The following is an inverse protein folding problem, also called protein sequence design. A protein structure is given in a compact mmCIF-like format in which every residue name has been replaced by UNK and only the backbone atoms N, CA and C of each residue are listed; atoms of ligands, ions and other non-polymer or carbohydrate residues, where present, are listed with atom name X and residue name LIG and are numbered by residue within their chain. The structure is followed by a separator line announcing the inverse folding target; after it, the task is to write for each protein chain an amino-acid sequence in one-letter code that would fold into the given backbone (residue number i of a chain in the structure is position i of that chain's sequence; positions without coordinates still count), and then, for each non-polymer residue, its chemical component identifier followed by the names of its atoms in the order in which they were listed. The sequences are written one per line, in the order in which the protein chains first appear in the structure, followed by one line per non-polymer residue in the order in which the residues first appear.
data_IF_201646805165
#
_entry.id   IF_201646805165
#
_cell.length_a   1.000
_cell.length_b   1.000
_cell.length_c   1.000
_cell.angle_alpha   90.00
_cell.angle_beta   90.00
_cell.angle_gamma   90.00
#
_symmetry.space_group_name_H-M   'P 1'
#
loop_
_entity.id
_entity.type
_entity.pdbx_description
1 polymer ?
#
# COMPACT_ATOMS: atom_id res chain seq x y z
N UNK A 1 18.74 12.71 -8.73
CA UNK A 1 17.80 13.61 -9.97
C UNK A 1 16.54 12.78 -9.50
N UNK A 2 15.93 11.85 -8.58
CA UNK A 2 14.54 11.60 -8.71
C UNK A 2 14.08 12.70 -7.52
N UNK A 3 14.61 13.43 -6.66
CA UNK A 3 14.50 14.70 -5.67
C UNK A 3 14.05 16.17 -6.68
N UNK A 4 14.71 16.15 -7.60
CA UNK A 4 14.62 16.95 -8.89
C UNK A 4 13.67 16.44 -9.50
N UNK A 5 13.45 15.99 -9.72
CA UNK A 5 12.07 15.24 -10.67
C UNK A 5 10.68 15.45 -9.93
N UNK A 6 10.68 14.88 -8.20
CA UNK A 6 9.48 14.91 -7.50
C UNK A 6 9.72 16.40 -6.73
N UNK A 7 10.53 17.62 -7.23
CA UNK A 7 10.33 19.00 -6.92
C UNK A 7 9.92 19.50 -8.31
N UNK A 8 10.32 19.10 -9.43
CA UNK A 8 9.06 19.97 -10.26
C UNK A 8 7.76 19.57 -10.19
N UNK A 9 6.98 17.96 -10.15
CA UNK A 9 6.24 17.46 -10.02
C UNK A 9 5.23 18.37 -8.94
N UNK A 10 5.94 18.70 -7.65
CA UNK A 10 5.74 19.56 -6.48
C UNK A 10 5.23 21.29 -6.86
N UNK A 11 5.99 21.53 -7.89
CA UNK A 11 6.27 23.12 -8.40
C UNK A 11 4.84 22.88 -9.06
N UNK A 12 4.46 22.02 -10.38
CA UNK A 12 3.30 22.31 -11.14
C UNK A 12 2.31 21.38 -10.25
N UNK A 13 1.78 20.68 -9.34
CA UNK A 13 1.02 20.51 -8.81
C UNK A 13 0.80 22.23 -7.66
N UNK A 14 1.17 22.64 -7.02
CA UNK A 14 1.41 24.09 -6.44
C UNK A 14 1.08 25.32 -7.18
N UNK A 15 1.32 25.11 -8.78
CA UNK A 15 0.64 26.21 -9.78
C UNK A 15 -0.32 25.57 -10.23
N UNK A 16 -1.09 24.67 -10.09
CA UNK A 16 -2.46 23.93 -10.53
C UNK A 16 -3.19 24.75 -9.72
N UNK A 17 -3.15 25.12 -8.49
CA UNK A 17 -4.44 25.15 -7.64
C UNK A 17 -5.12 25.72 -7.85
N UNK A 18 -6.11 25.37 -8.88
CA UNK A 18 -7.63 26.29 -8.45
C UNK A 18 -9.11 25.50 -7.55
N UNK A 19 -9.00 26.18 -6.36
CA UNK A 19 -9.88 25.83 -5.77
C UNK A 19 -9.36 25.08 -4.51
N UNK A 20 -8.22 25.61 -3.96
CA UNK A 20 -6.87 24.71 -2.94
C UNK A 20 -7.37 23.36 -2.55
N UNK A 21 -7.62 22.08 -3.65
CA UNK A 21 -6.89 21.24 -3.71
C UNK A 21 -5.51 20.88 -3.81
N UNK A 22 -5.18 19.75 -2.86
CA UNK A 22 -3.63 19.36 -2.71
C UNK A 22 -3.58 18.16 -3.88
N UNK A 23 -2.45 18.31 -4.56
CA UNK A 23 -1.76 17.20 -5.22
C UNK A 23 -0.89 16.41 -4.50
N UNK A 24 -1.50 14.70 -5.00
CA UNK A 24 -0.27 13.87 -4.38
C UNK A 24 0.50 13.48 -4.82
N UNK A 25 1.95 12.97 -4.48
CA UNK A 25 2.96 12.17 -5.41
C UNK A 25 3.25 10.94 -5.19
N UNK A 26 2.77 9.82 -5.98
CA UNK A 26 2.59 8.57 -5.69
C UNK A 26 3.81 8.19 -6.10
N UNK A 27 4.43 6.99 -5.61
CA UNK A 27 5.44 6.55 -5.83
C UNK A 27 5.28 4.86 -6.04
N UNK A 28 5.53 4.38 -7.53
CA UNK A 28 5.48 2.73 -7.35
C UNK A 28 6.93 2.15 -7.34
N UNK A 29 7.26 1.57 -6.47
CA UNK A 29 8.56 0.84 -6.00
C UNK A 29 8.12 -0.55 -5.32
N UNK A 30 8.48 -1.45 -5.96
CA UNK A 30 8.65 -2.98 -5.64
C UNK A 30 9.43 -3.37 -4.42
N UNK A 31 9.85 -4.49 -3.96
CA UNK A 31 10.19 -4.97 -3.18
C UNK A 31 10.87 -3.79 -1.70
N UNK A 32 11.95 -4.10 -1.11
CA UNK A 32 12.38 -3.35 0.37
C UNK A 32 12.65 -2.30 0.14
N UNK A 33 11.54 -1.55 0.25
CA UNK A 33 11.94 -0.19 0.40
C UNK A 33 11.89 0.71 1.72
N UNK A 34 12.10 -0.27 2.90
CA UNK A 34 11.74 0.07 3.94
C UNK A 34 13.07 1.28 4.33
N UNK A 35 14.63 1.03 3.86
CA UNK A 35 15.85 1.70 4.02
C UNK A 35 15.82 3.20 3.75
N UNK A 36 15.08 3.23 2.63
CA UNK A 36 14.80 3.94 1.55
C UNK A 36 14.03 4.89 1.73
N UNK A 37 13.01 4.89 2.96
CA UNK A 37 10.99 5.68 2.91
C UNK A 37 11.76 6.85 3.55
N UNK A 38 13.09 7.05 4.74
CA UNK A 38 13.08 8.41 4.88
C UNK A 38 13.61 9.69 4.00
N UNK A 39 14.03 9.39 3.23
CA UNK A 39 14.48 9.60 2.12
C UNK A 39 13.34 10.03 1.05
N UNK A 40 12.30 9.14 0.81
CA UNK A 40 11.59 9.60 0.10
C UNK A 40 10.20 9.89 0.54
N UNK A 41 9.93 10.28 1.87
CA UNK A 41 9.65 11.17 2.69
C UNK A 41 10.03 12.95 2.25
N UNK A 42 11.12 13.00 2.95
CA UNK A 42 12.05 13.67 3.24
C UNK A 42 11.86 14.95 0.96
N UNK A 43 12.06 14.10 0.09
CA UNK A 43 11.76 14.29 -1.41
C UNK A 43 9.95 14.62 -1.69
N UNK A 44 9.19 14.30 -0.68
CA UNK A 44 7.83 15.01 -0.68
C UNK A 44 6.98 13.73 -1.61
N UNK A 45 7.44 12.45 -1.63
CA UNK A 45 6.60 11.13 -1.56
C UNK A 45 5.46 11.39 -0.85
N UNK A 46 4.02 11.44 -1.06
CA UNK A 46 2.93 11.40 -0.65
C UNK A 46 1.96 9.73 -0.42
N UNK A 47 2.40 9.01 -1.09
CA UNK A 47 1.92 8.00 -1.57
C UNK A 47 3.43 6.57 -1.54
N UNK A 48 3.05 5.45 -1.26
CA UNK A 48 4.16 4.69 -1.86
C UNK A 48 3.19 3.33 -1.64
N UNK A 49 3.52 2.58 -3.11
CA UNK A 49 2.64 1.51 -3.58
C UNK A 49 4.04 0.69 -4.41
N UNK A 50 3.79 -0.61 -4.01
CA UNK A 50 2.86 -1.72 -3.09
C UNK A 50 3.54 -1.67 -1.91
N UNK A 51 2.72 -2.04 -0.94
CA UNK A 51 3.30 -2.13 0.56
C UNK A 51 3.67 -3.69 -0.28
N UNK A 52 5.21 -4.24 0.15
CA UNK A 52 5.55 -5.73 -0.32
C UNK A 52 5.71 -6.28 0.61
N UNK A 53 4.63 -6.66 1.22
CA UNK A 53 4.85 -7.23 2.60
C UNK A 53 5.51 -8.83 3.22
N UNK A 54 5.59 -9.22 2.37
CA UNK A 54 6.93 -10.66 1.73
C UNK A 54 8.02 -10.23 1.75
N UNK A 55 8.23 -9.41 1.43
CA UNK A 55 10.14 -8.81 1.13
C UNK A 55 10.60 -8.06 2.47
N UNK A 56 11.58 -8.79 2.91
CA UNK A 56 12.00 -9.03 4.40
C UNK A 56 12.54 -7.11 4.41
N UNK A 57 11.77 -7.03 6.17
CA UNK A 57 11.93 -5.51 6.32
C UNK A 57 10.84 -4.92 6.20
N UNK A 58 9.62 -5.74 5.14
CA UNK A 58 8.57 -4.52 5.17
C UNK A 58 7.04 -5.53 5.92
N UNK A 59 7.35 -5.47 6.83
CA UNK A 59 5.90 -5.73 7.97
C UNK A 59 5.41 -4.98 7.90
N UNK A 60 3.92 -4.99 8.07
CA UNK A 60 2.91 -3.97 7.95
C UNK A 60 2.72 -3.19 9.58
N UNK A 61 2.91 -3.60 10.43
CA UNK A 61 3.09 -3.08 11.82
C UNK A 61 4.01 -2.22 11.99
N UNK A 62 5.56 -2.75 11.68
CA UNK A 62 6.66 -2.17 11.46
C UNK A 62 6.46 -1.03 11.10
N UNK A 63 6.11 -1.39 9.81
CA UNK A 63 6.42 0.26 9.04
C UNK A 63 4.73 1.24 9.01
N UNK A 64 4.11 0.99 9.30
CA UNK A 64 2.86 1.40 9.96
C UNK A 64 3.05 2.20 11.06
N UNK A 65 3.81 1.87 12.05
CA UNK A 65 4.09 2.75 13.38
C UNK A 65 5.27 3.29 12.91
N UNK A 66 6.39 3.55 12.19
CA UNK A 66 7.42 4.11 11.80
C UNK A 66 6.89 5.60 10.92
N UNK A 67 6.02 4.70 9.81
CA UNK A 67 6.04 5.69 8.81
C UNK A 67 4.57 6.05 8.72
N UNK A 68 3.83 5.64 8.97
CA UNK A 68 2.31 6.13 9.09
C UNK A 68 1.57 7.39 8.89
N UNK A 69 2.42 7.84 9.74
CA UNK A 69 1.92 9.21 9.96
C UNK A 69 2.59 10.39 8.63
N UNK A 70 3.36 9.80 8.42
CA UNK A 70 4.13 10.98 7.33
C UNK A 70 4.13 9.97 5.82
N UNK A 71 3.32 9.01 5.40
CA UNK A 71 2.96 8.26 4.20
C UNK A 71 1.52 7.81 4.29
N UNK A 72 0.55 7.85 2.91
CA UNK A 72 -0.04 6.80 2.72
C UNK A 72 0.16 5.12 2.26
N UNK A 73 0.11 4.01 2.86
CA UNK A 73 -0.04 2.76 2.25
C UNK A 73 -0.87 2.71 1.21
N UNK A 74 -0.08 2.40 -0.47
CA UNK A 74 -1.30 1.75 -0.91
C UNK A 74 -0.85 0.36 -1.29
N UNK A 75 -1.56 -0.80 -1.51
CA UNK A 75 -1.38 -1.88 -1.42
C UNK A 75 -0.95 -2.94 -0.17
N UNK A 76 -0.52 -3.95 -0.43
CA UNK A 76 -0.64 -4.77 0.70
C UNK A 76 -1.31 -5.30 1.27
N UNK A 77 -2.92 -5.50 0.96
CA UNK A 77 -3.91 -5.75 1.41
C UNK A 77 -4.23 -7.31 1.54
N UNK A 78 -3.38 -7.54 0.43
CA UNK A 78 -3.20 -9.60 -0.06
C UNK A 78 -1.97 -9.78 -0.72
N UNK A 79 -1.34 -10.84 0.09
CA UNK A 79 0.32 -11.36 -0.58
C UNK A 79 -0.37 -12.30 -1.89
N UNK A 80 0.66 -11.48 -2.75
CA UNK A 80 0.17 -12.02 -4.71
C UNK A 80 1.37 -13.26 -4.92
N UNK A 81 2.04 -13.50 -4.53
CA UNK A 81 2.95 -14.69 -5.02
C UNK A 81 2.47 -15.57 -4.43
N UNK A 82 2.24 -16.09 -3.01
CA UNK A 82 2.24 -17.62 -2.86
C UNK A 82 0.48 -17.63 -2.04
N UNK A 83 -0.01 -16.37 -1.36
CA UNK A 83 -1.10 -16.76 -0.63
C UNK A 83 -2.70 -16.41 -1.79
N UNK A 84 -2.23 -15.68 -2.40
CA UNK A 84 -3.42 -15.22 -3.19
C UNK A 84 -3.37 -16.27 -4.55
N UNK A 85 -2.30 -17.09 -4.89
CA UNK A 85 -3.01 -17.96 -6.00
C UNK A 85 -2.64 -19.04 -5.60
N UNK A 86 -2.48 -19.35 -3.97
CA UNK A 86 -2.40 -21.43 -3.80
C UNK A 86 -2.98 -21.31 -2.27
N UNK A 87 -3.06 -19.92 -1.74
CA UNK A 87 -3.46 -20.18 -0.94
C UNK A 87 -5.25 -20.65 -0.87
N UNK A 88 -5.46 -21.41 0.40
CA UNK A 88 -6.97 -21.59 0.82
C UNK A 88 -7.79 -20.47 0.75
N UNK A 89 -9.15 -19.95 0.31
CA UNK A 89 -10.22 -19.59 0.82
C UNK A 89 -9.73 -18.43 2.74
N UNK A 90 -9.56 -19.38 3.15
CA UNK A 90 -9.50 -19.41 4.72
C UNK A 90 -8.19 -18.78 4.65
N UNK A 91 -7.23 -19.10 4.21
CA UNK A 91 -5.70 -18.56 4.45
C UNK A 91 -5.82 -17.01 3.72
N UNK A 92 -6.34 -16.45 2.69
CA UNK A 92 -6.49 -15.64 2.25
C UNK A 92 -7.20 -14.88 3.19
N UNK A 93 -8.50 -15.12 3.70
CA UNK A 93 -9.38 -14.58 4.62
C UNK A 93 -8.11 -14.31 5.86
N UNK A 94 -7.87 -14.79 6.20
CA UNK A 94 -6.15 -14.38 7.44
C UNK A 94 -5.42 -13.60 7.30
N UNK A 95 -5.44 -13.63 5.25
CA UNK A 95 -3.94 -12.37 5.67
C UNK A 95 -4.47 -11.10 5.10
N UNK A 96 -5.80 -11.24 4.50
CA UNK A 96 -6.06 -10.00 4.43
C UNK A 96 -6.68 -9.21 6.05
N UNK A 97 -7.10 -10.19 6.47
CA UNK A 97 -7.24 -9.33 7.80
C UNK A 97 -6.60 -8.91 8.61
N UNK A 98 -4.91 -9.92 8.66
CA UNK A 98 -3.99 -9.19 9.54
C UNK A 98 -3.20 -8.53 8.49
N UNK A 99 -2.95 -8.09 7.24
CA UNK A 99 -2.66 -6.56 6.69
C UNK A 99 -3.71 -5.75 7.31
N UNK A 100 -5.20 -5.49 7.11
CA UNK A 100 -6.16 -4.46 7.55
C UNK A 100 -5.62 -3.98 9.18
N UNK A 101 -6.13 -5.00 10.04
CA UNK A 101 -5.60 -4.79 10.89
C UNK A 101 -4.07 -4.22 11.18
N UNK A 102 -3.30 -4.14 10.31
CA UNK A 102 -1.95 -4.03 10.86
C UNK A 102 -2.07 -2.31 9.73
N UNK A 103 -2.42 -1.77 9.02
CA UNK A 103 -2.08 -0.80 8.53
C UNK A 103 -3.23 0.14 8.11
N UNK A 104 -4.72 -0.39 8.91
CA UNK A 104 -6.05 0.84 8.93
C UNK A 104 -5.95 1.39 9.85
N UNK A 105 -5.26 1.44 11.17
CA UNK A 105 -5.49 2.39 12.14
C UNK A 105 -4.95 3.86 12.16
N UNK A 106 -5.62 4.63 12.41
CA UNK A 106 -5.15 6.13 12.07
C UNK A 106 -5.39 6.18 11.34
N UNK A 107 -5.97 5.27 9.84
CA UNK A 107 -5.94 6.01 8.41
C UNK A 107 -5.02 5.84 7.59
N UNK A 108 -4.50 6.62 6.53
CA UNK A 108 -3.42 6.47 5.50
C UNK A 108 -3.10 5.10 4.65
N UNK A 109 -4.35 4.52 4.43
CA UNK A 109 -4.25 3.17 3.78
C UNK A 109 -5.59 3.14 2.90
N UNK A 110 -5.21 2.67 1.73
CA UNK A 110 -5.40 2.26 0.59
C UNK A 110 -5.36 1.06 0.26
N UNK A 111 -6.51 0.11 0.19
CA UNK A 111 -6.71 -1.57 0.47
C UNK A 111 -6.33 -1.55 -1.32
N UNK A 112 -5.10 -2.51 -1.79
CA UNK A 112 -5.12 -2.93 -3.10
C UNK A 112 -4.46 -4.04 -2.62
N UNK A 113 -3.80 -5.30 -4.08
CA UNK A 113 -3.31 -6.37 -3.78
C UNK A 113 -1.48 -6.07 -3.64
N UNK A 114 -0.65 -6.55 -3.08
CA UNK A 114 0.74 -6.38 -3.38
C UNK A 114 1.03 -5.95 -5.02
N UNK A 115 0.56 -6.57 -6.01
CA UNK A 115 0.31 -6.83 -6.93
C UNK A 115 -0.53 -6.96 -8.09
N UNK A 116 -0.42 -6.78 -9.36
CA UNK A 116 -1.37 -7.13 -10.08
C UNK A 116 -1.93 -8.66 -10.07
N UNK A 117 -3.16 -8.95 -9.84
CA UNK A 117 -3.40 -10.14 -9.69
C UNK A 117 -3.57 -11.18 -11.30
N UNK A 118 -3.04 -12.34 -11.24
CA UNK A 118 -2.22 -12.90 -12.16
C UNK A 118 -3.65 -13.79 -12.71
N UNK A 119 -3.23 -14.47 -14.13
CA UNK A 119 -4.04 -15.29 -14.45
C UNK A 119 -4.47 -16.76 -13.76
N UNK A 120 -3.63 -17.54 -13.09
CA UNK A 120 -3.48 -18.05 -12.19
C UNK A 120 -4.41 -18.32 -11.07
N UNK A 121 -4.77 -17.16 -10.76
CA UNK A 121 -5.81 -16.48 -9.04
C UNK A 121 -6.71 -17.32 -9.50
N UNK A 122 -6.87 -18.47 -8.43
CA UNK A 122 -8.23 -19.14 -8.65
C UNK A 122 -9.62 -17.81 -8.43
N UNK A 123 -10.73 -17.59 -8.90
CA UNK A 123 -11.74 -16.76 -9.26
C UNK A 123 -12.42 -17.02 -7.27
N UNK A 124 -12.32 -18.28 -6.86
CA UNK A 124 -12.92 -18.44 -5.51
C UNK A 124 -11.86 -17.50 -4.62
N UNK A 125 -10.35 -17.53 -4.46
CA UNK A 125 -9.82 -17.04 -4.11
C UNK A 125 -9.80 -14.91 -4.12
N UNK A 126 -10.14 -14.91 -5.31
CA UNK A 126 -10.60 -13.19 -5.67
C UNK A 126 -11.98 -13.31 -4.75
N UNK A 127 -12.60 -14.19 -4.68
CA UNK A 127 -14.27 -14.17 -3.78
C UNK A 127 -13.77 -13.97 -2.42
N UNK A 128 -12.99 -14.69 -1.97
CA UNK A 128 -12.54 -15.00 -0.72
C UNK A 128 -11.41 -13.31 0.04
N UNK A 129 -10.78 -12.60 -0.72
CA UNK A 129 -10.45 -11.48 -0.56
C UNK A 129 -11.12 -10.53 -0.50
N UNK A 130 -11.87 -10.39 -1.42
CA UNK A 130 -13.13 -8.94 -1.81
C UNK A 130 -13.98 -9.40 0.05
N UNK A 131 -14.31 -10.58 0.02
CA UNK A 131 -15.73 -10.45 1.53
C UNK A 131 -14.89 -10.55 2.48
N UNK A 132 -13.41 -10.97 2.69
CA UNK A 132 -12.94 -10.74 3.88
C UNK A 132 -12.27 -8.80 3.92
N UNK A 133 -12.19 -7.91 2.80
CA UNK A 133 -12.06 -7.01 2.60
C UNK A 133 -13.72 -6.05 2.92
N UNK A 134 -14.63 -6.62 2.70
CA UNK A 134 -15.91 -6.39 3.18
C UNK A 134 -16.09 -6.41 4.64
N UNK A 135 -15.77 -7.67 4.96
CA UNK A 135 -15.96 -7.61 6.63
C UNK A 135 -14.81 -6.87 7.26
N UNK A 136 -13.59 -6.71 6.85
CA UNK A 136 -12.73 -6.11 8.08
C UNK A 136 -12.30 -4.80 7.57
N UNK A 137 -12.40 -4.37 6.44
CA UNK A 137 -11.95 -3.22 5.67
C UNK A 137 -13.10 -1.81 5.97
N UNK A 138 -13.56 -2.14 7.30
CA UNK A 138 -14.62 -0.66 8.31
C UNK A 138 -13.79 -0.11 8.97
N UNK A 139 -13.46 1.05 8.33
CA UNK A 139 -13.14 2.29 9.50
C UNK A 139 -13.75 2.25 10.55
N UNK A 140 -13.83 2.04 12.19
CA UNK A 140 -14.53 2.73 13.16
C UNK A 140 -14.47 3.78 13.84
#
# INVERSE_FOLDING_TARGET
RLAEVVGVIRSKLNEKKTGGEKGYVFLHSCGNVRPVLPDFIEMGIDIINPVHVNAAGMEPVALKKDFGAEVTFWGGGVETQEVLPSGTPQEIRKNVRRNLEALMPGGGYVFNTVHNIQAEVPPENIMAMREALAEFGVYC
#
